data_IF_599085351580
#
_entry.id   IF_599085351580
#
_cell.length_a   1.000
_cell.length_b   1.000
_cell.length_c   1.000
_cell.angle_alpha   90.00
_cell.angle_beta   90.00
_cell.angle_gamma   90.00
#
_symmetry.space_group_name_H-M   'P 1'
#
loop_
_entity.id
_entity.type
_entity.pdbx_description
1 polymer ?
#
# COMPACT_ATOMS: atom_id res chain seq x y z
N UNK A 1 -11.76 -6.82 -38.60
CA UNK A 1 -11.59 -4.84 -37.92
C UNK A 1 -11.95 -5.23 -36.73
N UNK A 2 -10.98 -5.06 -35.49
CA UNK A 2 -10.71 -5.16 -34.28
C UNK A 2 -11.26 -3.39 -33.83
N UNK A 3 -12.68 -4.03 -33.39
CA UNK A 3 -13.78 -3.06 -32.93
C UNK A 3 -12.83 -1.48 -31.61
N UNK A 4 -13.06 -0.32 -32.13
CA UNK A 4 -12.20 0.71 -31.02
C UNK A 4 -13.55 0.35 -30.12
N UNK A 5 -14.45 -0.06 -29.69
CA UNK A 5 -14.89 -0.01 -28.72
C UNK A 5 -14.36 -1.06 -27.55
N UNK A 6 -13.76 -1.94 -28.08
CA UNK A 6 -13.12 -3.39 -27.19
C UNK A 6 -12.06 -2.36 -26.17
N UNK A 7 -11.43 -1.51 -26.72
CA UNK A 7 -10.17 -0.08 -26.28
C UNK A 7 -11.17 0.81 -24.99
N UNK A 8 -12.15 0.45 -24.94
CA UNK A 8 -13.13 1.38 -23.86
C UNK A 8 -13.53 1.05 -23.15
N UNK A 9 -13.01 0.57 -21.75
CA UNK A 9 -13.39 -0.46 -21.05
C UNK A 9 -14.91 0.02 -20.21
N UNK A 10 -15.83 -0.33 -20.16
CA UNK A 10 -17.24 -0.54 -19.76
C UNK A 10 -16.76 -0.26 -18.21
N UNK A 11 -17.08 1.43 -18.11
CA UNK A 11 -16.87 1.38 -16.47
C UNK A 11 -18.12 0.95 -15.70
N UNK A 12 -19.21 0.51 -16.05
CA UNK A 12 -20.27 0.01 -15.92
C UNK A 12 -19.81 -1.15 -15.40
N UNK A 13 -19.19 -2.03 -15.97
CA UNK A 13 -18.93 -3.36 -15.43
C UNK A 13 -18.24 -3.41 -14.24
N UNK A 14 -18.78 -4.56 -13.56
CA UNK A 14 -18.93 -4.98 -11.91
C UNK A 14 -16.96 -5.48 -12.02
N UNK A 15 -17.46 -5.72 -12.74
CA UNK A 15 -15.49 -6.50 -12.91
C UNK A 15 -14.34 -4.96 -12.79
N UNK A 16 -14.92 -4.06 -13.77
CA UNK A 16 -13.88 -2.95 -14.14
C UNK A 16 -14.21 -2.36 -12.53
N UNK A 17 -14.84 -1.61 -12.50
CA UNK A 17 -15.36 -1.34 -11.21
C UNK A 17 -14.45 -1.77 -10.03
N UNK A 18 -14.50 -2.96 -9.61
CA UNK A 18 -13.68 -3.92 -8.41
C UNK A 18 -12.39 -3.67 -8.48
N UNK A 19 -12.12 -3.86 -9.87
CA UNK A 19 -10.39 -3.88 -10.44
C UNK A 19 -9.90 -2.27 -9.95
N UNK A 20 -10.69 -1.21 -10.58
CA UNK A 20 -10.56 0.05 -9.94
C UNK A 20 -10.34 0.42 -8.74
N UNK A 21 -11.30 -0.05 -7.86
CA UNK A 21 -11.51 -0.27 -6.19
C UNK A 21 -10.48 -0.67 -5.84
N UNK A 22 -9.78 -1.46 -6.60
CA UNK A 22 -8.64 -2.69 -5.76
C UNK A 22 -7.32 -1.19 -5.97
N UNK A 23 -7.33 -1.08 -7.18
CA UNK A 23 -6.05 0.15 -7.69
C UNK A 23 -6.32 1.32 -6.36
N UNK A 24 -6.97 1.63 -6.38
CA UNK A 24 -7.28 2.84 -5.39
C UNK A 24 -6.79 2.72 -4.12
N UNK A 25 -7.24 1.50 -3.51
CA UNK A 25 -7.26 1.12 -2.56
C UNK A 25 -5.63 0.36 -1.99
N UNK A 26 -5.04 -0.26 -3.28
CA UNK A 26 -3.71 -0.08 -2.74
C UNK A 26 -2.83 1.17 -3.14
N UNK A 27 -3.20 1.63 -3.80
CA UNK A 27 -2.44 3.31 -3.91
C UNK A 27 -2.50 4.26 -3.15
N UNK A 28 -3.93 4.54 -2.29
CA UNK A 28 -4.20 5.31 -1.03
C UNK A 28 -3.69 4.04 0.41
N UNK A 29 -3.69 2.92 0.01
CA UNK A 29 -3.01 2.07 1.34
C UNK A 29 -0.93 2.32 1.23
N UNK A 30 -0.47 2.11 0.22
CA UNK A 30 0.87 2.43 0.27
C UNK A 30 1.15 3.65 0.54
N UNK A 31 0.29 5.10 -0.01
CA UNK A 31 0.93 6.17 0.37
C UNK A 31 0.45 6.62 1.95
N UNK A 32 -1.28 6.44 2.42
CA UNK A 32 -1.51 6.84 3.40
C UNK A 32 -0.87 6.31 4.99
N UNK A 33 -0.77 5.02 4.94
CA UNK A 33 -0.21 3.83 5.61
C UNK A 33 1.25 4.26 6.34
N UNK A 34 2.47 4.55 5.28
CA UNK A 34 3.50 4.96 5.97
C UNK A 34 3.06 6.64 6.13
N UNK A 35 2.83 7.50 5.37
CA UNK A 35 2.54 8.59 5.41
C UNK A 35 1.54 8.82 6.81
N UNK A 36 0.53 8.54 6.84
CA UNK A 36 -0.08 8.08 8.36
C UNK A 36 0.37 7.58 9.43
N UNK A 37 1.39 6.47 9.53
CA UNK A 37 2.32 5.90 10.21
C UNK A 37 3.92 7.46 10.51
N UNK A 38 4.26 7.94 9.98
CA UNK A 38 5.19 8.73 9.78
C UNK A 38 4.66 9.83 10.77
N UNK A 39 3.39 10.43 10.60
CA UNK A 39 3.10 11.84 11.16
C UNK A 39 2.69 11.35 12.46
N UNK A 40 2.33 9.64 12.65
CA UNK A 40 1.51 9.64 14.16
C UNK A 40 3.03 8.87 14.85
N UNK A 41 3.88 8.59 14.43
CA UNK A 41 5.08 8.32 14.96
C UNK A 41 5.68 9.47 15.29
N UNK A 42 5.98 10.60 14.38
CA UNK A 42 6.42 12.26 14.89
C UNK A 42 6.11 12.32 16.43
N UNK A 43 4.57 12.59 16.32
CA UNK A 43 3.58 13.07 17.47
C UNK A 43 4.00 12.45 18.64
N UNK A 44 3.83 10.67 18.67
CA UNK A 44 3.73 9.98 19.83
C UNK A 44 5.30 9.90 20.85
N UNK A 45 6.39 9.52 19.34
CA UNK A 45 8.07 9.37 19.70
C UNK A 45 8.53 10.22 19.68
N UNK A 46 8.47 11.32 19.31
CA UNK A 46 9.39 12.44 18.61
C UNK A 46 8.95 13.42 19.51
N UNK A 47 8.14 14.09 19.30
CA UNK A 47 7.54 15.46 20.52
C UNK A 47 7.23 14.88 22.09
N UNK A 48 6.77 13.49 22.02
CA UNK A 48 6.54 12.80 23.54
C UNK A 48 7.12 12.36 24.51
N UNK A 49 8.45 11.87 23.86
CA UNK A 49 8.86 11.17 24.49
C UNK A 49 10.63 11.62 24.66
N UNK A 50 10.96 12.26 23.68
CA UNK A 50 12.54 12.53 23.29
C UNK A 50 12.66 14.00 23.51
N UNK A 51 12.01 14.97 23.63
CA UNK A 51 11.52 16.47 23.64
C UNK A 51 13.16 17.03 22.51
N UNK A 52 13.10 16.13 21.20
CA UNK A 52 14.63 16.62 20.55
C UNK A 52 14.25 18.47 19.71
N UNK A 53 15.36 18.67 19.17
CA UNK A 53 14.95 19.86 18.45
C UNK A 53 14.61 19.53 17.58
N UNK A 54 13.36 20.23 16.82
CA UNK A 54 12.41 20.21 15.47
C UNK A 54 12.94 19.27 14.09
N UNK A 55 14.20 19.27 14.08
CA UNK A 55 15.35 19.29 12.98
C UNK A 55 15.43 17.67 12.96
N UNK A 56 15.76 17.54 14.30
CA UNK A 56 16.40 15.86 14.64
C UNK A 56 15.21 14.99 14.28
N UNK A 57 14.12 15.36 14.99
CA UNK A 57 12.68 15.01 15.01
C UNK A 57 12.72 14.87 13.54
N UNK A 58 12.30 15.45 12.96
CA UNK A 58 11.80 15.42 11.40
C UNK A 58 12.71 14.10 10.69
N UNK A 59 14.15 14.35 10.53
CA UNK A 59 15.48 13.79 9.62
C UNK A 59 14.62 12.21 10.50
N UNK A 60 15.09 11.67 11.90
CA UNK A 60 14.57 10.66 11.88
C UNK A 60 13.30 9.46 12.09
N UNK A 61 12.24 10.74 11.93
CA UNK A 61 10.76 10.33 11.51
C UNK A 61 11.03 9.98 10.02
N UNK A 62 11.53 10.76 9.20
CA UNK A 62 11.42 10.37 7.61
C UNK A 62 12.26 9.27 7.94
N UNK A 63 13.19 8.87 8.28
CA UNK A 63 14.01 7.49 8.39
C UNK A 63 13.22 6.05 8.82
N UNK A 64 11.94 6.34 9.83
CA UNK A 64 11.37 5.18 9.64
C UNK A 64 10.22 5.25 8.90
N UNK A 65 9.85 6.28 8.15
CA UNK A 65 8.82 6.29 7.58
C UNK A 65 9.08 5.33 6.32
N UNK A 66 10.65 5.58 5.52
CA UNK A 66 11.28 4.97 4.32
C UNK A 66 11.23 3.20 4.85
N UNK A 67 11.83 3.20 6.06
CA UNK A 67 12.08 1.38 6.45
C UNK A 67 10.71 0.93 6.86
N UNK A 68 9.15 1.33 7.13
CA UNK A 68 8.32 1.22 6.84
C UNK A 68 7.67 0.91 6.00
N UNK A 69 7.80 1.90 5.00
CA UNK A 69 7.69 1.81 3.56
C UNK A 69 8.05 0.66 3.07
N UNK A 70 9.04 0.17 3.22
CA UNK A 70 9.91 -0.91 2.56
C UNK A 70 9.45 -2.10 3.39
N UNK A 71 9.11 -2.84 4.69
CA UNK A 71 8.47 -3.45 5.98
C UNK A 71 7.10 -4.25 4.64
N UNK A 72 6.20 -3.07 4.44
CA UNK A 72 5.28 -2.90 4.13
C UNK A 72 4.80 -3.88 2.46
N UNK A 73 5.95 -3.00 1.73
CA UNK A 73 5.69 -3.75 0.66
C UNK A 73 6.62 -5.53 0.06
N UNK A 74 7.63 -5.29 1.69
CA UNK A 74 8.05 -6.84 1.24
C UNK A 74 7.04 -7.91 2.07
N UNK A 75 6.01 -7.24 3.05
CA UNK A 75 4.85 -8.00 3.46
C UNK A 75 3.82 -8.82 2.12
N UNK A 76 3.71 -7.30 1.66
CA UNK A 76 2.53 -7.41 0.45
C UNK A 76 2.91 -8.90 -0.61
N UNK A 77 4.78 -8.46 -0.83
CA UNK A 77 4.95 -9.58 -1.97
C UNK A 77 5.34 -10.42 -1.05
N UNK A 78 5.40 -10.63 0.13
CA UNK A 78 5.11 -12.26 0.34
C UNK A 78 3.36 -12.78 0.33
N UNK A 79 3.13 -12.00 0.83
CA UNK A 79 1.41 -12.11 1.35
C UNK A 79 1.08 -12.93 -0.83
N UNK A 80 1.14 -11.80 -1.45
CA UNK A 80 0.77 -11.89 -3.07
C UNK A 80 1.45 -13.14 -3.38
N UNK A 81 2.99 -13.60 -3.32
CA UNK A 81 3.50 -14.94 -2.89
C UNK A 81 2.29 -16.28 -2.68
N UNK A 82 2.23 -15.78 -1.38
CA UNK A 82 1.66 -16.83 -1.04
C UNK A 82 0.26 -17.43 -1.46
N UNK A 83 -0.99 -16.67 -1.89
CA UNK A 83 -2.07 -16.37 -2.39
C UNK A 83 -1.57 -17.08 -3.61
N UNK A 84 -0.86 -16.83 -4.38
CA UNK A 84 -0.61 -17.67 -5.85
C UNK A 84 -0.14 -19.11 -5.73
N UNK A 85 -0.22 -20.07 -4.91
CA UNK A 85 0.01 -21.34 -4.52
C UNK A 85 -1.51 -21.81 -4.78
N UNK A 86 -1.05 -22.52 -6.25
CA UNK A 86 -2.04 -23.38 -7.08
C UNK A 86 -2.62 -23.96 -6.30
N UNK A 87 -4.02 -23.60 -6.11
CA UNK A 87 -5.17 -24.76 -5.37
C UNK A 87 -4.84 -26.01 -6.41
N UNK A 88 -4.50 -26.93 -5.40
CA UNK A 88 -3.88 -28.57 -6.10
C UNK A 88 -5.31 -28.81 -6.30
N UNK A 89 -5.84 -28.95 -7.65
CA UNK A 89 -6.73 -30.00 -7.89
C UNK A 89 -6.67 -31.38 -7.38
N UNK A 90 -7.50 -31.45 -6.08
CA UNK A 90 -8.01 -32.48 -5.51
C UNK A 90 -8.78 -33.37 -6.88
N UNK A 91 -8.29 -34.60 -7.53
CA UNK A 91 -8.99 -34.62 -8.42
C UNK A 91 -9.69 -35.59 -7.87
N UNK A 92 -11.16 -35.78 -7.53
CA UNK A 92 -12.20 -36.75 -7.18
C UNK A 92 -12.79 -37.53 -8.24
#
# INVERSE_FOLDING_TARGET
MVSMSEFIPNFNDPVVKSSIYNLFAYSFTILIFPLGSMFFLKYIVFEKYMELENKDAMMFSAIIAIIEVHAVLFYWIYHSYKEHKPKTFKND
#
